data_IF_761529311416
#
_entry.id   IF_761529311416
#
_cell.length_a   1.000
_cell.length_b   1.000
_cell.length_c   1.000
_cell.angle_alpha   90.00
_cell.angle_beta   90.00
_cell.angle_gamma   90.00
#
_symmetry.space_group_name_H-M   'P 1'
#
loop_
_entity.id
_entity.type
_entity.pdbx_description
1 polymer ?
#
# COMPACT_ATOMS: atom_id res chain seq x y z
N UNK A 1 47.97 37.58 -41.57
CA UNK A 1 47.84 35.74 -40.83
C UNK A 1 47.49 35.82 -39.79
N UNK A 2 47.23 36.75 -38.87
CA UNK A 2 46.92 36.91 -37.21
C UNK A 2 45.66 36.95 -37.06
N UNK A 3 44.85 37.84 -38.28
CA UNK A 3 42.98 38.18 -38.28
C UNK A 3 42.36 36.69 -38.64
N UNK A 4 43.34 36.18 -39.68
CA UNK A 4 42.61 34.82 -39.75
C UNK A 4 42.13 33.91 -39.23
N UNK A 5 43.00 33.42 -38.32
CA UNK A 5 43.48 32.78 -36.85
C UNK A 5 42.34 33.21 -36.04
N UNK A 6 41.96 34.03 -35.32
CA UNK A 6 40.79 34.68 -35.13
C UNK A 6 39.58 34.64 -35.05
N UNK A 7 39.61 34.90 -36.28
CA UNK A 7 37.99 34.67 -37.02
C UNK A 7 37.92 33.02 -36.53
N UNK A 8 38.68 32.38 -37.49
CA UNK A 8 38.64 30.62 -36.83
C UNK A 8 38.69 30.38 -35.99
N UNK A 9 38.66 30.48 -34.69
CA UNK A 9 38.86 30.27 -33.21
C UNK A 9 37.39 30.98 -32.64
N UNK A 10 36.65 32.38 -33.46
CA UNK A 10 35.58 32.70 -32.99
C UNK A 10 34.53 31.61 -33.64
N UNK A 11 34.77 31.42 -34.82
CA UNK A 11 33.46 30.30 -35.25
C UNK A 11 33.89 28.84 -34.68
N UNK A 12 34.63 28.30 -34.16
CA UNK A 12 34.77 27.49 -33.17
C UNK A 12 33.53 27.36 -32.04
N UNK A 13 34.23 28.35 -31.34
CA UNK A 13 33.97 28.88 -29.93
C UNK A 13 32.04 29.25 -30.27
N UNK A 14 31.57 29.62 -31.02
CA UNK A 14 30.20 29.95 -31.15
C UNK A 14 29.32 28.28 -31.96
N UNK A 15 30.38 27.22 -32.46
CA UNK A 15 29.44 26.04 -32.84
C UNK A 15 29.81 24.97 -31.74
N UNK A 16 30.70 25.43 -30.42
CA UNK A 16 30.11 24.34 -29.48
C UNK A 16 29.42 24.98 -28.57
N UNK A 17 29.20 26.14 -28.89
CA UNK A 17 27.86 27.38 -27.70
C UNK A 17 26.58 26.72 -28.24
N UNK A 18 26.38 26.29 -29.58
CA UNK A 18 24.68 25.58 -30.20
C UNK A 18 24.46 24.10 -29.65
N UNK A 19 25.38 23.72 -29.34
CA UNK A 19 25.18 21.61 -28.75
C UNK A 19 24.41 21.68 -27.41
N UNK A 20 24.02 22.81 -26.71
CA UNK A 20 23.19 22.40 -25.39
C UNK A 20 22.07 22.89 -25.28
N UNK A 21 21.34 23.04 -26.07
CA UNK A 21 20.03 23.51 -26.48
C UNK A 21 18.62 21.86 -26.88
N UNK A 22 19.18 20.65 -26.28
CA UNK A 22 18.53 19.60 -27.07
C UNK A 22 18.51 18.46 -25.65
N UNK A 23 18.08 18.94 -24.61
CA UNK A 23 17.48 17.90 -23.63
C UNK A 23 16.40 18.63 -22.71
N UNK A 24 15.42 18.75 -23.36
CA UNK A 24 14.13 18.97 -22.66
C UNK A 24 13.34 18.38 -23.88
N UNK A 25 13.47 16.84 -23.71
CA UNK A 25 12.16 16.20 -24.82
C UNK A 25 11.18 16.21 -23.68
N UNK A 26 9.89 16.12 -24.36
CA UNK A 26 8.80 16.73 -23.23
C UNK A 26 8.11 14.78 -23.41
N UNK A 27 8.89 14.35 -22.14
CA UNK A 27 8.59 13.03 -22.31
C UNK A 27 7.45 12.96 -21.45
N UNK A 28 6.99 13.35 -21.12
CA UNK A 28 5.53 13.89 -20.10
C UNK A 28 4.30 13.35 -20.66
N UNK A 29 4.00 13.03 -22.13
CA UNK A 29 3.26 12.37 -23.02
C UNK A 29 2.49 11.18 -22.39
N UNK A 30 3.75 10.06 -21.72
CA UNK A 30 3.44 8.65 -21.66
C UNK A 30 3.70 8.25 -19.97
N UNK A 31 3.61 9.53 -19.21
CA UNK A 31 3.77 9.29 -18.11
C UNK A 31 2.92 8.33 -17.38
N UNK A 32 2.63 6.95 -16.79
CA UNK A 32 1.52 6.46 -15.48
C UNK A 32 1.15 7.72 -14.56
N UNK A 33 0.15 7.97 -14.85
CA UNK A 33 -1.09 8.89 -13.70
C UNK A 33 -1.57 8.31 -12.90
N UNK A 34 -1.98 6.89 -12.91
CA UNK A 34 -3.48 6.03 -12.79
C UNK A 34 -2.67 5.27 -11.25
N UNK A 35 -3.85 5.15 -10.48
CA UNK A 35 -3.70 3.74 -9.66
C UNK A 35 -3.81 2.78 -9.38
N UNK A 36 -2.68 2.26 -9.22
CA UNK A 36 -3.64 0.38 -9.43
C UNK A 36 -4.50 -0.04 -8.46
N UNK A 37 -5.39 -0.67 -8.81
CA UNK A 37 -7.05 -1.03 -8.42
C UNK A 37 -6.67 -2.25 -7.88
N UNK A 38 -7.26 -2.50 -6.81
CA UNK A 38 -7.11 -3.69 -5.39
C UNK A 38 -8.47 -4.31 -6.05
N UNK A 39 -9.59 -5.22 -7.14
CA UNK A 39 -10.59 -5.52 -7.26
C UNK A 39 -11.08 -6.65 -6.58
N UNK A 40 -12.45 -7.01 -6.61
CA UNK A 40 -13.46 -7.97 -6.65
C UNK A 40 -14.11 -8.56 -7.42
N UNK A 41 -14.14 -7.83 -8.20
CA UNK A 41 -14.88 -8.56 -9.18
C UNK A 41 -15.33 -9.20 -9.90
N UNK A 42 -16.06 -10.23 -10.17
CA UNK A 42 -16.12 -11.56 -10.72
C UNK A 42 -15.70 -12.64 -10.03
N UNK A 43 -15.17 -12.62 -8.92
CA UNK A 43 -14.74 -13.71 -7.76
C UNK A 43 -15.02 -13.61 -6.47
N UNK A 44 -14.88 -14.64 -5.78
CA UNK A 44 -14.97 -14.77 -4.41
C UNK A 44 -14.23 -14.42 -3.44
N UNK A 45 -13.99 -12.97 -3.37
CA UNK A 45 -12.80 -12.56 -2.35
C UNK A 45 -12.49 -13.22 -1.55
N UNK A 46 -11.07 -13.03 -0.53
CA UNK A 46 -11.07 -13.27 0.37
C UNK A 46 -10.08 -13.38 1.05
N UNK A 47 -9.50 -12.80 2.16
CA UNK A 47 -10.24 -12.59 3.49
C UNK A 47 -11.49 -11.10 3.12
N UNK A 48 -12.78 -11.31 3.51
CA UNK A 48 -13.26 -9.60 3.65
C UNK A 48 -14.07 -9.82 4.60
N UNK A 49 -14.51 -8.10 5.15
CA UNK A 49 -14.51 -8.03 6.75
C UNK A 49 -15.54 -8.81 7.08
N UNK A 50 -14.91 -9.17 8.33
CA UNK A 50 -15.36 -9.61 9.65
C UNK A 50 -15.31 -11.14 9.66
N UNK A 51 -14.39 -11.77 8.66
CA UNK A 51 -14.34 -12.83 8.62
C UNK A 51 -13.97 -13.62 9.35
N UNK A 52 -14.09 -14.71 9.79
CA UNK A 52 -13.57 -15.56 11.12
C UNK A 52 -12.84 -16.86 10.22
N UNK A 53 -11.72 -17.04 11.43
CA UNK A 53 -10.71 -17.99 10.88
C UNK A 53 -10.35 -18.48 12.26
N UNK A 54 -9.76 -20.03 12.07
CA UNK A 54 -9.63 -20.28 13.27
C UNK A 54 -7.88 -20.74 13.64
N UNK A 55 -7.59 -20.32 14.55
CA UNK A 55 -5.68 -20.61 14.31
C UNK A 55 -5.45 -21.96 14.43
N UNK A 56 -4.35 -22.17 13.50
CA UNK A 56 -4.04 -23.89 12.92
C UNK A 56 -4.60 -23.66 11.55
N UNK A 57 -5.38 -23.11 10.92
CA UNK A 57 -6.08 -23.13 9.62
C UNK A 57 -5.41 -22.15 8.58
N UNK A 58 -6.09 -21.66 7.58
CA UNK A 58 -5.38 -20.72 6.38
C UNK A 58 -6.34 -19.70 5.82
N UNK A 59 -5.75 -18.56 5.73
CA UNK A 59 -6.60 -17.73 5.09
C UNK A 59 -6.43 -17.60 3.70
N UNK A 60 -7.05 -18.77 2.98
CA UNK A 60 -7.80 -18.48 1.28
C UNK A 60 -7.42 -17.29 0.74
N UNK A 61 -6.62 -16.66 0.62
CA UNK A 61 -5.91 -15.61 -0.14
C UNK A 61 -7.03 -15.18 -1.61
N UNK A 62 -7.58 -14.33 -2.33
CA UNK A 62 -7.84 -14.24 -3.50
C UNK A 62 -8.50 -12.73 -3.94
N UNK A 63 -7.86 -12.23 -4.52
CA UNK A 63 -8.17 -11.01 -4.92
C UNK A 63 -7.53 -10.72 -6.49
N UNK A 64 -8.10 -9.87 -7.39
CA UNK A 64 -7.92 -8.86 -8.57
C UNK A 64 -6.86 -7.79 -8.72
N UNK A 65 -5.73 -7.82 -8.92
CA UNK A 65 -5.09 -6.91 -9.13
C UNK A 65 -5.07 -5.85 -10.79
N UNK A 66 -5.31 -4.89 -11.29
CA UNK A 66 -5.49 -4.00 -12.18
C UNK A 66 -4.62 -3.13 -11.91
N UNK A 67 -4.35 -2.54 -14.01
CA UNK A 67 -3.34 -1.22 -13.75
C UNK A 67 -3.47 -1.00 -15.54
N UNK A 68 -3.79 0.20 -15.68
CA UNK A 68 -3.81 0.52 -16.95
C UNK A 68 -2.25 0.40 -17.90
N UNK A 69 -1.55 0.29 -17.31
CA UNK A 69 -0.34 0.76 -18.39
C UNK A 69 0.58 -0.75 -17.38
N UNK A 70 0.94 -1.38 -16.05
CA UNK A 70 1.53 -2.09 -15.58
C UNK A 70 1.91 -2.59 -14.05
N UNK A 71 1.55 -3.62 -13.72
CA UNK A 71 1.28 -3.94 -12.18
C UNK A 71 2.79 -4.05 -11.81
N UNK A 72 3.21 -3.61 -10.67
CA UNK A 72 4.34 -3.89 -10.08
C UNK A 72 4.78 -5.14 -9.07
N UNK A 73 4.15 -4.64 -7.86
CA UNK A 73 4.43 -5.52 -6.74
C UNK A 73 3.36 -5.45 -5.87
N UNK A 74 2.91 -6.45 -5.01
CA UNK A 74 2.08 -5.95 -3.74
C UNK A 74 2.76 -6.52 -2.50
N UNK A 75 2.06 -6.48 -1.53
CA UNK A 75 2.24 -6.57 0.06
C UNK A 75 1.46 -6.73 1.14
N UNK A 76 1.56 -7.82 1.44
CA UNK A 76 -0.05 -8.40 2.46
C UNK A 76 0.91 -8.28 3.65
N UNK A 77 0.22 -7.51 4.66
CA UNK A 77 0.42 -7.68 6.31
C UNK A 77 -0.49 -8.13 6.97
N UNK A 78 -0.39 -8.53 8.30
CA UNK A 78 -1.60 -9.03 9.25
C UNK A 78 -1.00 -8.93 11.18
N UNK A 79 -1.80 -7.83 11.39
CA UNK A 79 -1.56 -7.87 12.73
C UNK A 79 -2.57 -7.48 13.97
N UNK A 80 -2.29 -7.47 15.04
CA UNK A 80 -3.35 -7.00 16.16
C UNK A 80 -3.91 -5.98 16.10
N UNK A 81 -5.50 -6.29 16.06
CA UNK A 81 -5.67 -4.85 15.89
C UNK A 81 -6.47 -4.49 17.40
N UNK A 82 -5.89 -4.77 18.62
CA UNK A 82 -6.20 -5.38 20.54
C UNK A 82 -6.38 -3.90 20.98
N UNK A 83 -5.59 -2.79 20.06
CA UNK A 83 -5.90 -1.28 20.47
C UNK A 83 -6.71 -0.49 19.50
N UNK A 84 -7.59 -1.34 18.78
CA UNK A 84 -8.65 -0.63 17.50
C UNK A 84 -8.18 0.82 17.18
N UNK A 85 -6.97 0.44 16.72
CA UNK A 85 -6.20 1.83 16.09
C UNK A 85 -6.85 1.63 14.39
N UNK A 86 -6.91 3.02 13.79
CA UNK A 86 -8.05 2.57 12.24
C UNK A 86 -6.38 3.09 11.27
N UNK A 87 -6.69 2.17 10.01
CA UNK A 87 -5.34 2.46 8.93
C UNK A 87 -6.38 3.28 7.91
N UNK A 88 -6.67 4.46 8.05
CA UNK A 88 -7.12 5.52 6.95
C UNK A 88 -8.19 4.90 5.94
N UNK A 89 -8.52 3.39 6.27
CA UNK A 89 -10.31 3.00 5.41
C UNK A 89 -11.05 2.80 6.89
N UNK A 90 -12.06 3.25 6.36
CA UNK A 90 -13.42 3.38 7.07
C UNK A 90 -13.20 1.73 8.07
N UNK A 91 -12.94 1.81 9.60
CA UNK A 91 -12.85 0.82 10.40
C UNK A 91 -13.91 0.18 10.44
N UNK A 92 -14.06 -1.22 10.31
CA UNK A 92 -15.29 -2.04 10.11
C UNK A 92 -15.05 -2.57 11.05
N UNK A 93 -16.31 -2.29 12.24
CA UNK A 93 -15.71 -2.82 13.69
C UNK A 93 -17.23 -3.81 13.70
N UNK A 94 -16.34 -5.29 13.69
CA UNK A 94 -17.25 -6.41 13.24
C UNK A 94 -18.09 -7.33 14.49
N UNK A 95 -17.91 -6.44 16.05
CA UNK A 95 -18.92 -7.05 16.85
C UNK A 95 -20.24 -6.23 17.20
N UNK A 96 -21.10 -6.14 16.29
CA UNK A 96 -22.17 -5.58 16.21
C UNK A 96 -23.07 -5.52 17.48
N UNK A 97 -22.98 -5.00 18.50
CA UNK A 97 -23.22 -4.93 19.85
C UNK A 97 -22.87 -3.97 20.44
N UNK A 98 -22.82 -2.78 19.90
CA UNK A 98 -22.90 -1.07 20.45
C UNK A 98 -23.98 -0.37 19.89
N UNK A 99 -24.81 -1.06 20.53
CA UNK A 99 -26.26 0.23 20.99
C UNK A 99 -25.61 1.05 21.91
N UNK A 100 -24.39 1.83 21.70
CA UNK A 100 -24.44 2.87 22.84
C UNK A 100 -24.69 3.70 21.96
N UNK A 101 -25.80 4.81 22.75
CA UNK A 101 -26.10 6.25 22.55
C UNK A 101 -24.85 7.06 23.19
N UNK A 102 -24.14 7.67 22.58
CA UNK A 102 -23.36 8.31 23.22
C UNK A 102 -23.81 10.07 22.54
N UNK A 103 -24.83 10.16 23.67
CA UNK A 103 -24.84 11.73 23.91
C UNK A 103 -23.43 12.45 24.33
N UNK A 104 -23.21 13.56 23.60
CA UNK A 104 -21.87 14.04 23.61
C UNK A 104 -22.40 14.80 24.89
N UNK A 105 -20.40 15.13 25.77
CA UNK A 105 -20.45 15.55 26.78
C UNK A 105 -19.01 16.38 26.55
N UNK A 106 -19.52 18.03 25.82
CA UNK A 106 -18.01 18.71 25.92
C UNK A 106 -17.60 18.94 26.89
N UNK A 107 -16.61 18.39 27.00
CA UNK A 107 -15.59 19.03 28.03
C UNK A 107 -14.16 18.85 27.57
N UNK A 108 -13.38 20.05 27.40
CA UNK A 108 -12.33 20.09 27.22
C UNK A 108 -11.47 20.25 28.82
N UNK A 109 -10.61 19.24 28.63
CA UNK A 109 -9.12 19.89 29.36
C UNK A 109 -8.22 18.95 28.76
N UNK A 110 -7.23 19.98 28.83
CA UNK A 110 -6.14 20.63 28.16
C UNK A 110 -5.06 19.80 29.46
N UNK A 111 -4.59 18.54 28.28
CA UNK A 111 -3.82 17.78 28.82
C UNK A 111 -2.21 17.65 28.58
N UNK A 112 -1.49 18.48 28.40
CA UNK A 112 0.73 18.71 28.36
C UNK A 112 0.87 16.97 28.95
N UNK A 113 1.09 16.21 28.36
CA UNK A 113 1.62 15.00 28.86
C UNK A 113 2.37 14.45 27.80
N UNK A 114 3.23 14.36 26.83
CA UNK A 114 4.44 14.29 25.94
C UNK A 114 5.24 12.73 26.83
N UNK A 115 4.40 11.84 27.15
CA UNK A 115 4.97 10.50 27.58
C UNK A 115 4.42 9.45 26.11
N UNK A 116 5.53 9.22 25.16
CA UNK A 116 5.93 8.14 24.53
C UNK A 116 5.86 6.84 25.36
N UNK A 117 4.93 6.23 25.17
CA UNK A 117 4.65 4.96 25.63
C UNK A 117 5.28 4.08 24.51
N UNK A 118 6.20 3.79 23.86
CA UNK A 118 6.57 2.43 23.13
C UNK A 118 5.62 1.08 23.99
N UNK A 119 4.42 0.93 24.17
CA UNK A 119 3.99 -0.27 24.09
C UNK A 119 4.44 -1.04 22.96
N UNK A 120 5.45 -1.61 23.94
CA UNK A 120 5.47 -3.20 22.67
C UNK A 120 4.46 -4.16 23.09
N UNK A 121 3.47 -4.35 22.04
CA UNK A 121 2.28 -5.45 22.44
C UNK A 121 3.15 -6.63 22.11
N UNK A 122 3.93 -7.27 23.30
CA UNK A 122 4.54 -8.78 23.51
C UNK A 122 3.30 -9.70 22.80
N UNK A 123 3.24 -9.69 21.93
CA UNK A 123 2.26 -11.45 21.61
C UNK A 123 1.11 -11.55 20.30
N UNK A 124 1.18 -10.59 19.58
CA UNK A 124 0.34 -10.58 18.52
C UNK A 124 1.14 -11.34 16.97
N UNK A 125 0.53 -12.32 16.76
CA UNK A 125 1.13 -12.54 15.29
C UNK A 125 0.98 -11.74 14.60
N UNK A 126 2.30 -11.11 13.86
CA UNK A 126 2.95 -10.11 12.46
C UNK A 126 3.04 -11.50 11.57
N UNK A 127 2.17 -11.15 10.46
CA UNK A 127 2.28 -11.53 8.59
C UNK A 127 3.06 -10.12 8.40
N UNK A 128 4.17 -10.66 7.27
CA UNK A 128 4.33 -9.09 6.17
C UNK A 128 5.35 -9.89 5.23
N UNK A 129 4.84 -9.93 3.70
CA UNK A 129 4.98 -10.46 3.09
C UNK A 129 4.88 -9.72 1.41
N UNK A 130 6.42 -9.53 0.97
CA UNK A 130 6.21 -8.85 -0.40
C UNK A 130 6.23 -9.95 -1.33
N UNK A 131 5.46 -9.58 -2.21
CA UNK A 131 5.54 -10.43 -3.75
C UNK A 131 5.34 -9.73 -4.91
N UNK A 132 6.44 -10.32 -5.88
CA UNK A 132 6.74 -9.64 -7.11
C UNK A 132 4.97 -9.85 -7.95
N UNK A 133 4.61 -8.78 -9.19
CA UNK A 133 4.29 -9.44 -10.18
C UNK A 133 4.83 -9.76 -11.11
N UNK A 134 4.93 -10.52 -12.15
CA UNK A 134 5.45 -10.84 -13.35
C UNK A 134 5.21 -9.63 -14.13
N UNK A 135 6.60 -9.26 -14.75
CA UNK A 135 6.24 -7.96 -15.97
C UNK A 135 5.72 -7.66 -17.15
N UNK A 136 4.95 -6.49 -17.50
CA UNK A 136 4.41 -6.57 -18.48
C UNK A 136 2.64 -6.87 -18.34
N UNK A 137 2.01 -7.18 -17.19
CA UNK A 137 0.73 -7.30 -16.99
C UNK A 137 0.10 -6.22 -16.27
N UNK A 138 -1.21 -6.37 -16.70
CA UNK A 138 -1.95 -5.12 -16.97
C UNK A 138 -2.89 -5.81 -15.50
N UNK A 139 -2.97 -6.90 -15.40
CA UNK A 139 -3.87 -7.76 -14.65
C UNK A 139 -3.20 -9.32 -14.26
N UNK A 140 -3.63 -9.06 -13.10
CA UNK A 140 -3.11 -10.57 -11.97
C UNK A 140 -4.23 -10.48 -11.24
N UNK A 141 -4.32 -12.55 -11.10
CA UNK A 141 -5.29 -12.59 -10.28
C UNK A 141 -4.42 -13.24 -9.01
N UNK A 142 -4.14 -13.21 -7.88
CA UNK A 142 -3.35 -13.47 -6.45
C UNK A 142 -4.50 -14.57 -5.63
N UNK A 143 -3.87 -15.64 -6.32
CA UNK A 143 -4.24 -16.91 -5.04
C UNK A 143 -2.95 -18.05 -4.51
N UNK A 144 -3.56 -17.79 -3.37
CA UNK A 144 -2.75 -18.66 -2.70
C UNK A 144 -3.30 -18.73 -0.67
N UNK A 145 -2.45 -19.98 -0.32
CA UNK A 145 -2.92 -19.57 1.22
C UNK A 145 -2.09 -19.27 2.84
N UNK A 146 -2.60 -18.51 3.36
CA UNK A 146 -1.89 -18.05 3.88
C UNK A 146 -1.94 -18.60 5.66
N UNK A 147 -0.86 -19.68 5.75
CA UNK A 147 -1.05 -20.51 7.06
C UNK A 147 -1.28 -19.51 8.39
N UNK A 148 -2.26 -19.51 8.93
CA UNK A 148 -2.52 -19.24 10.88
C UNK A 148 -1.60 -20.01 11.80
N UNK A 149 -0.60 -19.62 12.38
CA UNK A 149 0.17 -20.56 13.36
C UNK A 149 -1.03 -20.70 14.38
N UNK A 150 -0.65 -22.20 15.22
CA UNK A 150 -1.11 -22.52 15.95
C UNK A 150 -0.99 -21.44 17.53
N UNK A 151 0.03 -21.17 17.33
CA UNK A 151 0.28 -20.14 18.94
C UNK A 151 -0.36 -18.63 18.53
N UNK A 152 -0.94 -18.39 17.46
CA UNK A 152 -1.53 -16.97 17.28
C UNK A 152 -2.61 -16.81 18.51
N UNK A 153 -2.64 -15.76 19.30
CA UNK A 153 -3.78 -14.98 19.95
C UNK A 153 -5.23 -15.00 19.22
N UNK A 154 -6.05 -15.44 20.15
CA UNK A 154 -7.33 -15.35 19.41
C UNK A 154 -8.07 -13.59 19.74
N UNK A 155 -8.61 -12.89 18.60
CA UNK A 155 -9.11 -11.35 18.31
C UNK A 155 -8.97 -11.20 17.24
N UNK A 156 -9.00 -9.58 17.07
CA UNK A 156 -9.18 -8.99 15.98
C UNK A 156 -7.92 -8.48 14.94
N UNK A 157 -7.94 -8.78 14.02
CA UNK A 157 -6.55 -8.62 12.70
C UNK A 157 -7.28 -7.57 11.72
N UNK A 158 -5.71 -6.85 11.50
CA UNK A 158 -6.32 -6.34 10.26
C UNK A 158 -5.36 -6.29 9.42
N UNK A 159 -5.76 -6.79 8.15
CA UNK A 159 -5.27 -7.48 7.03
C UNK A 159 -5.40 -6.60 6.04
N UNK A 160 -4.08 -6.21 5.77
CA UNK A 160 -3.65 -5.03 4.76
C UNK A 160 -3.25 -5.75 3.55
N UNK A 161 -3.46 -5.00 2.85
CA UNK A 161 -3.31 -5.29 0.83
C UNK A 161 -2.68 -4.22 0.77
N UNK A 162 -1.49 -3.77 0.58
CA UNK A 162 -0.85 -2.29 -0.43
C UNK A 162 -0.76 -2.84 -1.78
N UNK A 163 -0.84 -2.75 -2.82
CA UNK A 163 -0.99 -2.85 -4.09
C UNK A 163 0.34 -1.94 -5.03
N UNK A 164 0.80 -1.81 -5.92
CA UNK A 164 1.91 -1.09 -6.25
C UNK A 164 2.09 -1.36 -7.69
N UNK A 165 1.98 -0.21 -8.62
CA UNK A 165 2.49 -0.77 -9.72
C UNK A 165 3.89 -0.01 -10.03
N UNK A 166 3.98 -0.28 -11.44
CA UNK A 166 5.74 0.10 -11.98
C UNK A 166 6.41 1.23 -12.06
N UNK A 167 5.19 2.47 -12.31
CA UNK A 167 5.57 3.28 -11.96
C UNK A 167 5.61 4.17 -10.12
N UNK A 168 5.59 3.25 -9.81
CA UNK A 168 5.20 3.03 -8.29
C UNK A 168 4.09 4.39 -7.13
N UNK A 169 2.77 4.42 -8.42
CA UNK A 169 1.33 4.62 -7.50
C UNK A 169 1.21 3.08 -6.97
N UNK A 170 0.20 3.83 -5.24
CA UNK A 170 -0.27 2.70 -4.48
C UNK A 170 -1.58 2.91 -4.30
N UNK A 171 -2.39 1.59 -4.14
CA UNK A 171 -3.17 1.58 -3.65
C UNK A 171 -3.27 0.35 -1.90
N UNK A 172 -3.73 0.98 -1.05
CA UNK A 172 -3.96 0.37 0.36
C UNK A 172 -5.75 -0.21 -0.03
N UNK A 173 -5.57 -1.34 0.74
CA UNK A 173 -6.87 -1.87 1.02
C UNK A 173 -6.61 -2.48 2.71
N UNK A 174 -7.44 -2.23 3.62
CA UNK A 174 -7.70 -2.68 4.88
C UNK A 174 -8.87 -4.25 4.84
N UNK A 175 -8.68 -5.09 5.41
CA UNK A 175 -9.69 -5.78 5.75
C UNK A 175 -9.63 -6.42 7.32
N UNK A 176 -11.22 -6.09 8.25
CA UNK A 176 -11.30 -6.36 9.30
C UNK A 176 -11.29 -8.39 9.47
N UNK A 177 -10.59 -8.93 10.13
CA UNK A 177 -10.71 -10.34 10.46
C UNK A 177 -10.63 -10.78 11.56
N UNK A 178 -11.47 -12.05 11.97
CA UNK A 178 -11.16 -12.36 13.46
C UNK A 178 -10.49 -13.65 13.63
N UNK A 179 -9.91 -13.76 14.67
CA UNK A 179 -9.25 -15.56 14.69
C UNK A 179 -9.48 -15.80 16.27
N UNK A 180 -9.85 -16.77 15.84
CA UNK A 180 -10.54 -17.71 17.23
C UNK A 180 -9.93 -18.83 17.09
N UNK A 181 -9.96 -19.36 18.72
CA UNK A 181 -9.49 -21.11 19.16
C UNK A 181 -9.81 -22.04 18.33
#
# INVERSE_FOLDING_TARGET
MKKIKFLSLLMAIVSVMTMSIVACGNDDDNKDMTYPVISTEGITANPVDCQVYQRGSVIPFHYIFTDETELGAYNIEIHSNADHHTHGTQGVDCDGDHDGEHEGDEDHDEHDGDEDHDHEHEGGWVYNQDFKIPAGLQRYEARFDIAIPDTVEPGDYHFMIRLTDHAGWQQLRAVAIKITE
#
